data_IF_685213322402
#
_entry.id   IF_685213322402
#
_cell.length_a   1.000
_cell.length_b   1.000
_cell.length_c   1.000
_cell.angle_alpha   90.00
_cell.angle_beta   90.00
_cell.angle_gamma   90.00
#
_symmetry.space_group_name_H-M   'P 1'
#
loop_
_entity.id
_entity.type
_entity.pdbx_description
1 polymer ?
#
# COMPACT_ATOMS: atom_id res chain seq x y z
N UNK A 1 -12.24 -19.58 -36.80
CA UNK A 1 -13.05 -18.34 -36.01
C UNK A 1 -12.40 -16.77 -36.57
N UNK A 2 -12.78 -17.05 -38.13
CA UNK A 2 -11.83 -15.63 -39.11
C UNK A 2 -13.03 -14.94 -39.45
N UNK A 3 -12.72 -13.59 -39.40
CA UNK A 3 -14.53 -12.64 -39.86
C UNK A 3 -15.74 -13.04 -38.78
N UNK A 4 -15.29 -13.15 -37.83
CA UNK A 4 -16.23 -13.56 -36.08
C UNK A 4 -16.75 -12.41 -35.91
N UNK A 5 -18.53 -11.57 -35.71
CA UNK A 5 -18.34 -10.55 -34.93
C UNK A 5 -18.94 -11.00 -33.43
N UNK A 6 -17.79 -10.66 -32.60
CA UNK A 6 -17.48 -10.81 -31.27
C UNK A 6 -17.63 -9.82 -30.31
N UNK A 7 -18.68 -9.54 -29.35
CA UNK A 7 -18.71 -7.89 -28.51
C UNK A 7 -18.64 -6.67 -29.77
N UNK A 8 -18.81 -6.93 -30.53
CA UNK A 8 -19.39 -5.41 -31.50
C UNK A 8 -18.07 -5.31 -32.34
N UNK A 9 -16.62 -6.48 -32.18
CA UNK A 9 -15.79 -6.08 -33.01
C UNK A 9 -15.63 -7.42 -33.94
N UNK A 10 -15.04 -7.33 -34.87
CA UNK A 10 -14.85 -8.26 -36.23
C UNK A 10 -13.21 -8.90 -35.76
N UNK A 11 -13.46 -9.71 -35.21
CA UNK A 11 -11.80 -11.23 -34.65
C UNK A 11 -11.55 -11.30 -36.20
N UNK A 12 -10.59 -11.35 -36.52
CA UNK A 12 -10.08 -11.26 -37.89
C UNK A 12 -8.58 -13.20 -37.14
N UNK A 13 -8.29 -14.30 -37.98
CA UNK A 13 -7.49 -14.73 -37.18
C UNK A 13 -6.45 -14.57 -38.79
N UNK A 14 -5.11 -14.81 -38.60
CA UNK A 14 -4.20 -15.01 -39.48
C UNK A 14 -3.02 -16.14 -38.90
N UNK A 15 -2.73 -16.79 -39.71
CA UNK A 15 -0.94 -17.25 -39.08
C UNK A 15 -0.18 -16.87 -39.74
N UNK A 16 0.87 -17.00 -38.42
CA UNK A 16 2.38 -15.88 -38.95
C UNK A 16 3.03 -17.04 -39.08
N UNK A 17 4.46 -16.56 -39.80
CA UNK A 17 5.58 -17.16 -39.70
C UNK A 17 6.23 -17.29 -38.79
N UNK A 18 7.07 -18.02 -38.49
CA UNK A 18 8.29 -17.72 -37.41
C UNK A 18 9.07 -16.52 -37.07
N UNK A 19 9.79 -16.41 -38.32
CA UNK A 19 10.64 -15.20 -38.51
C UNK A 19 9.96 -13.79 -38.12
N UNK A 20 8.43 -13.79 -38.18
CA UNK A 20 7.82 -12.61 -37.92
C UNK A 20 7.39 -12.32 -36.18
N UNK A 21 7.02 -13.59 -36.05
CA UNK A 21 6.71 -13.77 -34.74
C UNK A 21 8.23 -12.73 -33.10
N UNK A 22 7.82 -11.46 -32.97
CA UNK A 22 7.98 -10.88 -31.70
C UNK A 22 8.48 -11.68 -30.88
N UNK A 23 10.00 -11.40 -30.39
CA UNK A 23 10.81 -12.44 -29.58
C UNK A 23 10.17 -12.37 -27.69
N UNK A 24 9.37 -11.07 -27.88
CA UNK A 24 8.59 -11.16 -26.84
C UNK A 24 6.87 -10.97 -26.45
N UNK A 25 6.29 -11.62 -27.92
CA UNK A 25 4.92 -11.78 -27.89
C UNK A 25 4.70 -12.98 -26.77
N UNK A 26 5.55 -13.87 -26.26
CA UNK A 26 4.79 -15.06 -25.77
C UNK A 26 5.82 -14.58 -23.57
N UNK A 27 5.78 -13.29 -23.34
CA UNK A 27 6.32 -12.91 -22.53
C UNK A 27 5.64 -13.15 -21.02
N UNK A 28 5.26 -13.80 -20.22
CA UNK A 28 4.34 -14.10 -19.22
C UNK A 28 3.56 -15.37 -19.44
N UNK A 29 3.44 -15.58 -21.15
CA UNK A 29 2.17 -16.57 -21.55
C UNK A 29 2.95 -18.32 -20.61
N UNK A 30 1.48 -18.67 -20.22
CA UNK A 30 1.99 -20.30 -19.55
C UNK A 30 1.92 -19.79 -17.88
N UNK A 31 2.13 -18.60 -17.83
CA UNK A 31 1.98 -18.49 -15.85
C UNK A 31 0.71 -18.36 -15.50
N UNK A 32 1.18 -19.38 -14.43
CA UNK A 32 0.04 -19.66 -14.03
C UNK A 32 -0.35 -18.64 -12.32
N UNK A 33 -1.19 -18.15 -12.95
CA UNK A 33 -1.71 -17.17 -12.27
C UNK A 33 -1.93 -17.81 -10.47
N UNK A 34 -1.17 -16.95 -9.34
CA UNK A 34 -1.21 -17.18 -7.80
C UNK A 34 -1.49 -16.20 -7.07
N UNK A 35 -2.41 -16.16 -6.17
CA UNK A 35 -3.46 -15.06 -5.63
C UNK A 35 -2.03 -14.97 -4.70
N UNK A 36 -1.72 -13.60 -4.59
CA UNK A 36 -1.14 -12.83 -3.79
C UNK A 36 -1.85 -13.30 -1.93
N UNK A 37 -1.36 -13.73 -0.83
CA UNK A 37 -1.56 -13.73 0.00
C UNK A 37 -1.24 -12.54 0.97
N UNK A 38 -1.91 -11.47 0.61
CA UNK A 38 -2.39 -9.80 1.49
C UNK A 38 -2.76 -9.92 2.49
N UNK A 39 -3.52 -11.08 3.27
CA UNK A 39 -3.47 -11.38 4.99
C UNK A 39 -2.37 -11.26 5.75
N UNK A 40 -1.51 -12.29 5.12
CA UNK A 40 -0.36 -12.66 5.73
C UNK A 40 0.57 -11.49 5.54
N UNK A 41 1.02 -11.04 4.61
CA UNK A 41 2.42 -9.85 4.13
C UNK A 41 1.56 -8.93 5.35
N UNK A 42 0.56 -8.41 5.29
CA UNK A 42 0.13 -7.28 6.38
C UNK A 42 0.08 -8.22 7.35
N UNK A 43 -0.25 -9.37 8.05
CA UNK A 43 0.11 -9.52 9.45
C UNK A 43 1.65 -9.53 10.02
N UNK A 44 2.25 -10.13 8.89
CA UNK A 44 4.01 -10.24 9.02
C UNK A 44 4.27 -8.50 9.18
N UNK A 45 3.66 -7.74 8.63
CA UNK A 45 4.20 -6.40 7.98
C UNK A 45 3.80 -5.58 9.94
N UNK A 46 3.00 -5.76 10.44
CA UNK A 46 2.38 -5.30 11.67
C UNK A 46 2.73 -5.73 12.58
N UNK A 47 3.12 -7.62 12.89
CA UNK A 47 3.42 -8.12 14.18
C UNK A 47 5.13 -7.76 14.31
N UNK A 48 6.02 -7.41 13.31
CA UNK A 48 7.46 -7.01 12.77
C UNK A 48 7.87 -6.02 13.80
N UNK A 49 8.60 -6.68 15.03
CA UNK A 49 9.14 -5.95 16.05
C UNK A 49 9.75 -4.74 15.50
N UNK A 50 9.99 -3.58 16.15
CA UNK A 50 10.28 -2.13 15.28
C UNK A 50 11.44 -1.88 16.08
N UNK A 51 12.37 -1.27 15.33
CA UNK A 51 13.65 -0.88 16.48
C UNK A 51 13.39 0.15 16.77
N UNK A 52 14.60 0.94 17.91
CA UNK A 52 14.10 1.65 18.56
C UNK A 52 14.06 3.18 17.32
N UNK A 53 15.00 3.11 16.65
CA UNK A 53 14.74 4.61 15.62
C UNK A 53 13.50 4.29 15.00
N UNK A 54 13.02 3.38 14.50
CA UNK A 54 12.00 3.62 13.86
C UNK A 54 10.58 3.91 14.86
N UNK A 55 10.69 3.02 16.17
CA UNK A 55 9.41 3.80 17.08
C UNK A 55 9.76 5.61 17.43
N UNK A 56 11.25 6.33 17.76
CA UNK A 56 11.14 7.68 17.52
C UNK A 56 10.36 8.39 16.65
N UNK A 57 10.90 7.52 15.19
CA UNK A 57 10.01 8.13 13.95
C UNK A 57 8.81 8.14 14.07
N UNK A 58 7.99 7.02 14.79
CA UNK A 58 6.92 7.31 14.76
C UNK A 58 6.09 7.58 15.85
N UNK A 59 6.64 7.80 16.80
CA UNK A 59 6.51 8.64 18.11
C UNK A 59 6.28 10.07 17.21
N UNK A 60 7.55 10.76 17.05
CA UNK A 60 7.39 12.18 16.05
C UNK A 60 6.10 12.04 15.19
N UNK A 61 5.87 11.11 14.67
CA UNK A 61 4.81 11.51 13.03
C UNK A 61 3.62 11.61 13.79
N UNK A 62 3.18 10.31 15.22
CA UNK A 62 2.07 10.95 16.00
C UNK A 62 1.88 12.18 16.72
N UNK A 63 2.56 12.82 17.46
CA UNK A 63 2.28 14.06 18.02
C UNK A 63 2.36 14.94 16.82
N UNK A 64 3.04 14.98 15.84
CA UNK A 64 2.54 16.02 14.82
C UNK A 64 1.08 15.78 13.97
N UNK A 65 0.80 14.57 14.14
CA UNK A 65 -0.48 14.12 13.39
C UNK A 65 -1.65 15.03 14.44
N UNK A 66 -1.64 14.61 15.99
CA UNK A 66 -2.12 15.05 16.62
C UNK A 66 -2.53 16.59 16.83
N UNK A 67 -1.27 17.26 17.00
CA UNK A 67 -1.39 19.18 16.80
C UNK A 67 -2.04 19.01 15.30
N UNK A 68 -1.95 18.64 14.24
CA UNK A 68 -2.82 18.92 12.98
C UNK A 68 -4.18 18.84 13.16
N UNK A 69 -4.29 17.89 13.82
CA UNK A 69 -6.30 17.34 14.45
C UNK A 69 -6.45 18.62 15.32
N UNK A 70 -6.01 18.53 15.98
CA UNK A 70 -6.23 20.23 17.01
C UNK A 70 -6.10 21.37 16.00
N UNK A 71 -5.46 21.30 15.34
CA UNK A 71 -5.50 22.98 14.37
C UNK A 71 -6.73 22.94 13.44
N UNK A 72 -6.90 21.63 13.05
CA UNK A 72 -8.11 21.28 12.66
C UNK A 72 -9.33 21.82 13.16
N UNK A 73 -9.49 21.15 14.28
CA UNK A 73 -10.65 21.25 15.18
C UNK A 73 -10.70 22.54 15.16
N UNK A 74 -9.39 23.57 15.98
CA UNK A 74 -9.60 24.75 15.80
C UNK A 74 -10.45 25.62 14.97
N UNK A 75 -9.99 25.54 13.91
CA UNK A 75 -10.31 26.36 12.80
C UNK A 75 -11.74 25.87 12.39
N UNK A 76 -12.57 24.56 12.75
CA UNK A 76 -14.11 24.70 13.04
C UNK A 76 -14.31 24.78 14.12
N UNK A 77 -13.91 25.41 15.51
CA UNK A 77 -14.76 26.41 16.39
C UNK A 77 -14.63 25.31 17.34
N UNK A 78 -14.31 24.16 17.23
CA UNK A 78 -14.61 23.43 18.53
C UNK A 78 -13.53 23.06 19.78
N UNK A 79 -13.78 23.93 20.80
CA UNK A 79 -12.19 23.88 21.76
C UNK A 79 -12.81 22.55 22.41
N UNK A 80 -11.61 21.61 21.57
CA UNK A 80 -11.06 20.17 22.16
C UNK A 80 -9.73 19.99 22.73
N UNK A 81 -9.59 19.81 24.15
CA UNK A 81 -8.29 19.59 24.15
C UNK A 81 -7.64 18.05 24.62
N UNK A 82 -6.52 18.14 23.55
CA UNK A 82 -6.16 16.63 23.86
C UNK A 82 -5.28 15.83 24.61
N UNK A 83 -4.83 16.73 25.92
CA UNK A 83 -3.52 16.53 26.87
C UNK A 83 -4.10 15.46 28.07
N UNK A 84 -5.52 15.11 27.88
CA UNK A 84 -6.09 14.27 28.64
C UNK A 84 -5.99 12.52 27.97
N UNK A 85 -6.25 12.30 26.60
CA UNK A 85 -6.15 11.00 25.90
C UNK A 85 -4.73 11.32 24.82
N UNK A 86 -4.51 11.97 24.53
CA UNK A 86 -2.80 12.58 23.66
C UNK A 86 -1.89 11.32 23.91
N UNK A 87 -1.11 11.25 23.27
CA UNK A 87 0.16 10.07 22.97
C UNK A 87 1.27 11.39 24.25
N UNK A 88 1.36 10.51 24.96
CA UNK A 88 2.79 11.45 25.83
C UNK A 88 3.48 10.29 25.80
N UNK A 89 4.94 10.50 25.37
CA UNK A 89 6.48 10.58 25.45
C UNK A 89 6.81 9.71 26.86
N UNK A 90 7.18 8.78 26.90
CA UNK A 90 7.71 7.95 27.92
C UNK A 90 8.59 8.82 28.23
N UNK A 91 8.63 9.15 29.53
CA UNK A 91 9.86 9.47 29.70
C UNK A 91 11.26 8.62 29.54
N UNK A 92 12.50 8.61 29.18
CA UNK A 92 13.74 7.61 29.07
C UNK A 92 14.85 7.53 30.32
N UNK A 93 14.39 6.46 31.03
CA UNK A 93 15.02 6.46 32.41
C UNK A 93 16.26 6.54 32.20
N UNK A 94 17.48 7.93 31.87
CA UNK A 94 18.19 8.36 32.16
C UNK A 94 19.05 7.99 33.55
N UNK A 95 19.31 6.60 33.82
CA UNK A 95 19.92 6.31 34.91
C UNK A 95 20.29 4.65 34.30
N UNK A 96 21.40 4.02 33.76
CA UNK A 96 22.31 3.33 33.65
C UNK A 96 23.84 3.57 33.01
#
# INVERSE_FOLDING_TARGET
MDNYLLSGHILKCKVISKDEVHPELWIGANRKWRVVPRDRIVRVQHNKSQTEEEQVRSNKQLIKRQNERKRKLEALGIDYDFDAVGYKKAETDTNA
#
